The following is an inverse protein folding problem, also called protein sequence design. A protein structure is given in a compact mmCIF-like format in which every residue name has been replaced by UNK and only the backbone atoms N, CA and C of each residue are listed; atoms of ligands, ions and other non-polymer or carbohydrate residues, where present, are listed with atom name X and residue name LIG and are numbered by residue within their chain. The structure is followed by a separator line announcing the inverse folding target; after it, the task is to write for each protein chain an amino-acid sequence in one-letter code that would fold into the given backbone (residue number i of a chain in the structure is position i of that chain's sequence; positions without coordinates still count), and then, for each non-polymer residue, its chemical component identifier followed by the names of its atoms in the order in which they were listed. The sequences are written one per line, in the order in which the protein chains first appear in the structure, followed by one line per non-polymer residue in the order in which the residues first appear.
data_IF_549208896152
#
_entry.id   IF_549208896152
#
_cell.length_a   1.000
_cell.length_b   1.000
_cell.length_c   1.000
_cell.angle_alpha   90.00
_cell.angle_beta   90.00
_cell.angle_gamma   90.00
#
_symmetry.space_group_name_H-M   'P 1'
#
loop_
_entity.id
_entity.type
_entity.pdbx_description
1 polymer ?
#
# COMPACT_ATOMS: atom_id res chain seq x y z
N UNK A 1 3.27 -25.22 13.98
CA UNK A 1 2.80 -24.02 14.01
C UNK A 1 2.97 -23.26 12.83
N UNK A 2 2.04 -22.61 12.16
CA UNK A 2 2.39 -22.17 10.78
C UNK A 2 2.90 -20.98 10.74
N UNK A 3 3.76 -20.77 9.38
CA UNK A 3 4.28 -19.67 9.44
C UNK A 3 3.51 -18.81 9.70
N UNK A 4 3.82 -17.34 10.57
CA UNK A 4 2.84 -15.89 9.75
C UNK A 4 3.02 -15.30 8.83
N UNK A 5 1.81 -15.13 8.30
CA UNK A 5 1.90 -14.22 7.25
C UNK A 5 2.61 -13.01 6.74
N UNK A 6 2.62 -13.43 6.15
CA UNK A 6 4.03 -12.08 5.92
C UNK A 6 3.51 -11.18 4.50
N UNK A 7 3.46 -10.10 4.74
CA UNK A 7 2.79 -8.61 4.22
C UNK A 7 3.83 -8.00 3.44
N UNK A 8 3.64 -7.83 2.38
CA UNK A 8 4.89 -6.66 2.01
C UNK A 8 4.37 -5.62 1.26
N UNK A 9 4.66 -4.38 1.54
CA UNK A 9 3.88 -2.89 1.12
C UNK A 9 5.12 -2.33 0.33
N UNK A 10 5.13 -1.99 -0.78
CA UNK A 10 5.99 -1.39 -1.80
C UNK A 10 5.28 0.27 -2.05
N UNK A 11 5.96 1.30 -1.66
CA UNK A 11 5.23 2.48 -2.30
C UNK A 11 6.83 3.64 -2.65
N UNK A 12 6.68 4.48 -2.91
CA UNK A 12 7.40 5.08 -3.84
C UNK A 12 8.38 5.98 -2.87
N UNK A 13 7.41 6.63 -1.99
CA UNK A 13 7.97 7.59 -0.98
C UNK A 13 7.75 7.00 0.61
N UNK A 14 8.47 7.84 1.38
CA UNK A 14 8.48 7.43 2.71
C UNK A 14 7.00 7.81 3.31
N UNK A 15 5.66 7.45 3.17
CA UNK A 15 4.56 7.72 4.33
C UNK A 15 3.56 6.94 2.93
N UNK A 16 4.02 6.67 1.65
CA UNK A 16 2.40 5.84 0.63
C UNK A 16 2.01 4.79 1.37
N UNK A 17 2.68 4.22 2.44
CA UNK A 17 2.23 2.81 2.84
C UNK A 17 1.43 2.89 3.61
N UNK A 18 1.99 4.20 4.73
CA UNK A 18 1.18 4.34 5.93
C UNK A 18 -0.18 5.12 5.08
N UNK A 19 -0.72 6.35 4.34
CA UNK A 19 -1.55 6.62 4.08
C UNK A 19 -2.53 5.88 2.94
N UNK A 20 -1.81 4.40 2.54
CA UNK A 20 -2.89 3.63 1.50
C UNK A 20 -3.33 2.69 2.55
N UNK A 21 -2.27 2.15 3.19
CA UNK A 21 -3.05 0.97 3.87
C UNK A 21 -2.49 0.71 5.27
N UNK A 22 -2.15 1.78 6.16
CA UNK A 22 -2.12 2.10 7.72
C UNK A 22 -3.39 1.10 8.36
N UNK A 23 -4.03 1.38 8.32
CA UNK A 23 -5.38 0.67 8.66
C UNK A 23 -5.63 -0.26 8.75
N UNK A 24 -5.52 -0.92 7.53
CA UNK A 24 -5.49 -2.34 7.27
C UNK A 24 -4.43 -2.98 7.97
N UNK A 25 -2.86 -2.36 7.66
CA UNK A 25 -2.13 -3.13 8.56
C UNK A 25 -1.91 -3.39 9.70
N UNK A 26 -2.52 -2.67 10.29
CA UNK A 26 -2.57 -2.30 11.96
C UNK A 26 -3.20 -3.86 12.10
N UNK A 27 -4.37 -3.86 11.55
CA UNK A 27 -4.78 -5.03 11.25
C UNK A 27 -4.30 -6.56 10.86
N UNK A 28 -3.46 -6.46 10.02
CA UNK A 28 -2.53 -7.65 9.84
C UNK A 28 -1.51 -8.04 11.04
N UNK A 29 -0.50 -6.83 11.80
CA UNK A 29 0.02 -6.63 13.02
C UNK A 29 -0.87 -7.43 13.78
N UNK A 30 -2.29 -6.76 14.02
CA UNK A 30 -3.10 -7.63 15.29
C UNK A 30 -3.53 -8.98 15.30
N UNK A 31 -3.32 -9.50 13.91
CA UNK A 31 -3.22 -11.14 13.88
C UNK A 31 -1.97 -11.64 13.42
N UNK A 32 -1.11 -10.96 13.62
CA UNK A 32 0.37 -11.85 14.03
C UNK A 32 1.24 -11.86 12.77
N UNK A 33 0.18 -11.34 11.38
CA UNK A 33 1.74 -11.14 10.57
C UNK A 33 3.20 -10.50 10.40
N UNK A 34 3.67 -11.20 9.95
CA UNK A 34 4.73 -10.21 9.50
C UNK A 34 4.67 -9.04 8.26
N UNK A 35 4.62 -7.74 9.16
CA UNK A 35 4.25 -6.91 8.23
C UNK A 35 5.40 -5.62 7.40
N UNK A 36 5.87 -5.61 6.36
CA UNK A 36 6.71 -4.77 5.73
C UNK A 36 6.58 -3.91 5.05
N UNK A 37 6.80 -2.72 5.59
CA UNK A 37 6.55 -1.01 4.49
C UNK A 37 8.07 -1.17 4.02
N UNK A 38 8.02 -0.29 2.51
CA UNK A 38 8.90 -0.18 1.60
C UNK A 38 9.02 1.00 1.00
N UNK A 39 9.84 1.97 1.10
CA UNK A 39 9.87 3.32 0.45
C UNK A 39 11.14 2.88 -0.77
N UNK A 40 10.56 3.01 -1.86
CA UNK A 40 11.58 2.72 -3.22
C UNK A 40 12.78 4.17 -3.04
N UNK A 41 12.31 5.47 -2.66
CA UNK A 41 13.01 6.27 -2.67
C UNK A 41 12.99 6.77 -1.53
N UNK A 42 14.35 7.56 -1.53
CA UNK A 42 14.40 8.02 0.52
C UNK A 42 13.35 9.53 0.38
N UNK A 43 13.21 9.93 -0.28
CA UNK A 43 11.88 11.35 0.40
C UNK A 43 13.00 13.00 0.16
N UNK A 44 14.06 12.42 -0.21
CA UNK A 44 14.70 13.95 -0.18
C UNK A 44 14.15 15.12 -0.84
N UNK A 45 13.58 15.69 -1.98
CA UNK A 45 13.36 16.31 -2.56
C UNK A 45 11.63 16.73 -1.76
N UNK A 46 11.22 16.07 -1.09
CA UNK A 46 9.16 15.76 -0.60
C UNK A 46 9.22 17.29 0.50
N UNK A 47 9.98 18.33 0.41
CA UNK A 47 9.84 19.58 1.53
C UNK A 47 10.29 20.87 0.66
N UNK A 48 9.55 21.93 1.13
CA UNK A 48 9.31 23.78 0.58
C UNK A 48 10.87 24.13 0.74
N UNK A 49 11.64 23.93 1.62
CA UNK A 49 12.99 24.16 2.42
C UNK A 49 14.16 23.81 2.85
N UNK A 50 13.52 22.36 2.91
CA UNK A 50 14.93 21.27 3.52
C UNK A 50 14.84 20.28 2.28
N UNK A 51 16.15 19.85 2.08
CA UNK A 51 16.17 19.07 1.14
C UNK A 51 17.00 17.87 1.05
N UNK A 52 17.88 16.79 0.09
CA UNK A 52 19.24 15.96 0.13
C UNK A 52 19.25 14.88 1.46
N UNK A 53 20.86 14.97 1.65
CA UNK A 53 20.49 14.00 3.04
C UNK A 53 20.02 13.85 3.70
N UNK A 54 20.17 15.24 4.69
CA UNK A 54 19.30 15.89 6.23
C UNK A 54 17.65 15.40 6.20
N UNK A 55 17.11 16.15 4.69
CA UNK A 55 15.63 15.28 4.61
C UNK A 55 15.53 13.90 4.72
N UNK A 56 16.23 12.91 3.87
CA UNK A 56 16.15 11.77 3.39
C UNK A 56 16.23 11.12 5.23
N UNK A 57 17.35 11.65 5.86
CA UNK A 57 17.39 10.90 7.30
C UNK A 57 16.35 11.42 8.02
N UNK A 58 15.53 12.36 7.84
CA UNK A 58 14.71 12.98 8.48
C UNK A 58 13.30 11.82 8.25
N UNK A 59 12.77 11.64 7.06
CA UNK A 59 11.81 11.15 6.49
C UNK A 59 11.86 9.69 6.97
N UNK A 60 13.28 9.07 6.72
CA UNK A 60 13.05 7.65 7.67
C UNK A 60 13.38 7.44 9.15
N UNK A 61 13.50 8.77 10.02
CA UNK A 61 13.23 8.40 11.61
C UNK A 61 11.79 8.58 11.50
N UNK A 62 11.19 9.46 10.26
CA UNK A 62 9.50 10.01 11.01
C UNK A 62 9.09 8.21 10.30
N UNK A 63 9.31 7.27 9.10
CA UNK A 63 8.98 6.67 8.79
C UNK A 63 8.89 5.04 9.96
N UNK A 64 10.00 5.14 10.30
CA UNK A 64 10.36 4.20 10.74
C UNK A 64 9.34 4.11 12.32
N UNK A 65 9.55 5.79 12.93
CA UNK A 65 8.23 5.63 14.38
C UNK A 65 6.95 5.51 13.43
N UNK A 66 6.50 5.47 12.34
CA UNK A 66 5.61 5.19 11.91
C UNK A 66 4.70 3.72 12.35
N UNK A 67 5.63 2.86 11.16
CA UNK A 67 5.77 1.15 11.73
C UNK A 67 5.81 0.89 12.91
N UNK A 68 6.46 1.68 13.81
CA UNK A 68 6.43 1.10 15.11
C UNK A 68 5.08 1.85 15.88
N UNK A 69 4.26 2.35 15.70
CA UNK A 69 3.05 2.22 15.93
C UNK A 69 1.87 1.17 15.82
N UNK A 70 2.80 0.09 15.03
CA UNK A 70 1.45 -0.60 14.61
C UNK A 70 2.09 -2.19 14.72
N UNK A 71 3.66 -1.68 15.27
CA UNK A 71 4.60 -3.27 15.17
C UNK A 71 5.10 -3.92 13.50
N UNK A 72 4.91 -3.15 12.70
CA UNK A 72 5.32 -3.13 11.52
C UNK A 72 6.83 -2.73 11.63
N UNK A 73 7.62 -3.05 10.27
CA UNK A 73 9.23 -2.82 9.94
C UNK A 73 8.93 -1.88 8.51
N UNK A 74 9.96 -0.88 8.78
CA UNK A 74 10.17 0.13 7.55
C UNK A 74 11.34 0.05 6.85
N UNK A 75 11.45 -0.20 5.53
CA UNK A 75 12.95 -0.15 4.65
C UNK A 75 12.60 0.86 3.54
N UNK A 76 13.72 1.90 3.63
CA UNK A 76 13.84 2.79 3.06
C UNK A 76 14.92 2.39 1.64
N UNK A 77 15.11 2.52 0.73
CA UNK A 77 15.88 2.49 -0.47
C UNK A 77 16.36 3.71 -0.40
N UNK A 78 18.10 3.46 -0.92
CA UNK A 78 18.70 4.95 -1.12
C UNK A 78 18.61 5.47 -2.98
N UNK A 79 17.34 5.40 -3.82
CA UNK A 79 17.42 6.21 -4.67
C UNK A 79 16.69 7.52 -4.35
N UNK A 80 16.90 8.48 -4.77
CA UNK A 80 16.66 9.89 -4.61
C UNK A 80 15.46 10.17 -5.14
N UNK A 81 14.50 10.79 -4.58
CA UNK A 81 13.01 10.97 -4.58
C UNK A 81 13.44 11.95 -5.65
N UNK A 82 12.22 11.41 -7.21
CA UNK A 82 12.03 11.86 -8.55
C UNK A 82 12.94 11.43 -9.10
N UNK A 83 13.41 10.88 -8.92
CA UNK A 83 14.65 10.29 -9.64
C UNK A 83 14.47 8.51 -9.93
N UNK A 84 13.51 7.85 -9.46
CA UNK A 84 13.17 6.41 -9.75
C UNK A 84 12.51 6.50 -11.34
N UNK A 85 13.34 5.18 -12.01
CA UNK A 85 12.87 5.06 -13.44
C UNK A 85 13.06 3.44 -13.37
N UNK A 86 12.40 3.26 -14.69
CA UNK A 86 12.52 1.20 -14.89
C UNK A 86 13.77 0.92 -15.08
N UNK A 87 14.73 1.19 -14.85
CA UNK A 87 16.11 0.51 -15.10
C UNK A 87 16.32 -0.65 -14.45
N UNK A 88 17.02 -1.66 -15.21
CA UNK A 88 17.21 -3.10 -14.77
C UNK A 88 17.65 -3.10 -13.07
N UNK A 89 19.27 -2.32 -13.13
CA UNK A 89 19.38 -2.72 -11.75
C UNK A 89 18.22 -2.18 -10.38
N UNK A 90 17.40 -1.31 -10.73
CA UNK A 90 15.85 -1.23 -9.92
C UNK A 90 15.68 -2.10 -9.93
N UNK A 91 14.91 -2.41 -11.10
CA UNK A 91 14.43 -4.08 -11.25
C UNK A 91 14.57 -5.04 -10.73
N UNK A 92 15.98 -5.52 -10.85
CA UNK A 92 16.76 -6.01 -9.93
C UNK A 92 17.14 -6.16 -8.44
N UNK A 93 17.02 -4.75 -7.63
CA UNK A 93 16.76 -4.55 -6.77
C UNK A 93 15.27 -4.91 -6.29
N UNK A 94 14.29 -4.30 -6.52
CA UNK A 94 13.11 -4.89 -6.53
C UNK A 94 12.82 -6.27 -6.34
N UNK A 95 13.49 -6.96 -7.47
CA UNK A 95 13.59 -8.73 -7.33
C UNK A 95 14.15 -9.14 -6.03
N UNK A 96 15.12 -8.63 -5.60
CA UNK A 96 15.69 -9.29 -4.43
C UNK A 96 15.29 -9.06 -3.31
N UNK A 97 14.88 -7.60 -3.19
CA UNK A 97 13.84 -7.20 -2.08
C UNK A 97 12.57 -8.36 -1.79
N UNK A 98 11.84 -8.50 -2.78
CA UNK A 98 10.40 -9.62 -3.02
C UNK A 98 10.92 -11.05 -2.57
N UNK A 99 12.31 -10.97 -2.97
CA UNK A 99 12.39 -12.14 -3.11
C UNK A 99 13.35 -13.36 -1.43
N UNK A 100 14.01 -11.74 -1.13
CA UNK A 100 14.17 -12.22 0.49
C UNK A 100 13.31 -11.75 1.67
N UNK A 101 12.30 -10.91 1.05
CA UNK A 101 11.39 -11.12 1.87
C UNK A 101 10.32 -12.18 2.12
N UNK A 102 9.80 -12.98 1.09
CA UNK A 102 9.12 -13.82 0.48
C UNK A 102 7.58 -13.85 1.00
N UNK A 103 6.96 -12.61 0.62
CA UNK A 103 5.52 -12.63 0.92
C UNK A 103 5.12 -13.60 0.59
N UNK A 104 3.58 -13.47 1.29
CA UNK A 104 2.33 -13.81 0.81
C UNK A 104 1.34 -13.19 0.00
N UNK A 105 1.27 -11.75 0.47
CA UNK A 105 0.79 -10.94 -0.04
C UNK A 105 1.98 -9.18 -0.18
N UNK A 106 1.67 -8.92 -1.61
CA UNK A 106 2.42 -7.81 -1.93
C UNK A 106 1.61 -6.64 -2.38
N UNK A 107 1.72 -5.97 -1.82
CA UNK A 107 0.96 -4.09 -2.23
C UNK A 107 1.89 -3.14 -2.75
N UNK A 108 1.11 -2.40 -4.12
CA UNK A 108 2.33 -1.61 -4.73
C UNK A 108 1.08 -0.64 -5.65
N UNK A 109 1.71 0.76 -5.74
CA UNK A 109 0.74 1.34 -6.62
C UNK A 109 0.43 0.80 -7.86
N UNK A 110 -0.20 1.23 -8.71
CA UNK A 110 -0.65 0.88 -10.42
C UNK A 110 0.04 1.86 -10.94
N UNK A 111 0.30 1.40 -12.13
CA UNK A 111 1.07 2.33 -13.50
C UNK A 111 0.51 2.99 -13.88
N UNK A 112 -0.47 3.67 -13.34
CA UNK A 112 -1.01 5.48 -13.52
C UNK A 112 -1.19 5.89 -12.25
N UNK A 113 -0.36 6.68 -12.54
CA UNK A 113 -0.56 7.83 -10.85
C UNK A 113 -0.05 9.19 -11.68
N UNK A 114 -0.22 10.16 -10.67
CA UNK A 114 0.48 11.55 -10.86
C UNK A 114 2.02 12.03 -11.05
N UNK A 115 2.22 11.14 -10.22
CA UNK A 115 4.06 11.13 -9.96
C UNK A 115 4.79 10.16 -10.32
N UNK A 116 5.38 10.91 -11.53
CA UNK A 116 6.55 9.86 -11.79
C UNK A 116 6.99 8.23 -10.69
N UNK A 117 7.17 8.64 -10.23
CA UNK A 117 7.62 7.89 -9.09
C UNK A 117 7.22 6.61 -8.77
N UNK A 118 5.47 6.78 -8.52
CA UNK A 118 4.81 6.35 -7.82
C UNK A 118 4.24 5.39 -9.51
N UNK A 119 4.52 5.80 -10.20
CA UNK A 119 3.90 5.03 -11.68
C UNK A 119 5.33 3.90 -12.06
N UNK A 120 6.47 4.50 -11.37
CA UNK A 120 7.97 3.24 -11.72
C UNK A 120 7.66 2.51 -10.58
N UNK A 121 7.35 3.07 -9.56
CA UNK A 121 7.32 1.63 -8.79
C UNK A 121 6.02 0.60 -8.44
N UNK A 122 4.90 1.24 -9.53
CA UNK A 122 4.16 0.11 -9.87
C UNK A 122 4.63 -0.75 -10.68
N UNK A 123 5.05 -0.19 -11.90
CA UNK A 123 5.84 -0.93 -13.29
C UNK A 123 7.25 -1.95 -12.71
N UNK A 124 8.19 -1.47 -11.60
CA UNK A 124 9.15 -1.91 -11.20
C UNK A 124 8.48 -3.23 -10.65
N UNK A 125 7.14 -2.77 -9.73
CA UNK A 125 7.01 -4.20 -8.94
C UNK A 125 6.17 -5.45 -10.47
N UNK A 126 4.99 -4.59 -11.05
CA UNK A 126 4.65 -5.45 -12.03
C UNK A 126 5.59 -6.04 -13.22
N UNK A 127 7.12 -5.50 -13.47
CA UNK A 127 7.72 -6.30 -14.01
C UNK A 127 8.46 -7.11 -13.27
N UNK A 128 8.51 -7.02 -11.96
CA UNK A 128 9.53 -7.95 -11.21
C UNK A 128 8.47 -9.63 -11.01
N UNK A 129 6.94 -9.31 -11.14
CA UNK A 129 6.27 -10.40 -10.46
C UNK A 129 6.46 -11.54 -10.87
N UNK A 130 6.28 -11.69 -12.46
CA UNK A 130 6.65 -13.39 -13.12
C UNK A 130 8.79 -13.75 -12.96
N UNK A 131 8.89 -12.61 -12.95
CA UNK A 131 10.87 -12.47 -12.80
C UNK A 131 10.51 -13.64 -11.19
N UNK A 132 9.90 -13.45 -10.40
CA UNK A 132 10.46 -13.84 -8.90
C UNK A 132 10.62 -15.07 -8.78
N UNK A 133 9.47 -16.07 -9.54
CA UNK A 133 9.94 -17.41 -10.06
C UNK A 133 11.07 -17.75 -10.92
N UNK A 134 11.61 -16.94 -11.35
CA UNK A 134 13.00 -17.30 -12.07
C UNK A 134 14.44 -17.47 -12.04
N UNK A 135 14.93 -18.78 -11.92
CA UNK A 135 15.84 -18.79 -10.87
C UNK A 135 17.22 -18.31 -11.72
N UNK A 136 17.30 -18.09 -12.88
CA UNK A 136 18.29 -17.26 -13.75
C UNK A 136 18.53 -15.75 -13.43
N UNK A 137 17.23 -15.67 -13.02
CA UNK A 137 17.25 -13.67 -12.67
C UNK A 137 17.62 -13.23 -11.27
N UNK A 138 18.67 -12.63 -10.84
CA UNK A 138 19.29 -12.66 -9.64
C UNK A 138 19.65 -13.90 -8.78
N UNK A 139 20.64 -14.37 -9.37
CA UNK A 139 20.58 -15.96 -8.60
C UNK A 139 21.31 -16.05 -7.63
N UNK A 140 21.39 -14.90 -6.80
CA UNK A 140 22.18 -14.42 -5.72
C UNK A 140 21.15 -14.12 -4.31
N UNK A 141 19.71 -14.36 -5.06
CA UNK A 141 18.74 -14.42 -3.90
C UNK A 141 17.66 -15.52 -4.54
N UNK A 142 17.72 -16.51 -3.65
CA UNK A 142 16.92 -17.88 -4.17
C UNK A 142 15.43 -17.53 -4.54
N UNK A 143 15.01 -17.67 -5.70
CA UNK A 143 13.63 -17.54 -6.28
C UNK A 143 12.95 -18.36 -5.34
N UNK A 144 11.46 -17.49 -5.54
CA UNK A 144 10.29 -18.30 -5.23
C UNK A 144 9.48 -19.01 -5.80
N UNK A 145 9.17 -19.92 -4.83
CA UNK A 145 8.82 -21.44 -5.62
C UNK A 145 6.79 -21.06 -5.37
N UNK A 146 6.43 -19.81 -5.17
CA UNK A 146 5.30 -19.55 -5.65
C UNK A 146 5.17 -18.27 -6.09
N UNK A 147 4.29 -17.60 -6.60
CA UNK A 147 3.65 -16.06 -6.81
C UNK A 147 2.68 -15.52 -5.97
N UNK A 148 3.23 -14.63 -5.09
CA UNK A 148 2.35 -13.82 -4.39
C UNK A 148 1.29 -13.43 -4.50
N UNK A 149 0.16 -13.21 -3.95
CA UNK A 149 -1.23 -12.22 -4.37
C UNK A 149 -0.40 -10.76 -4.56
N UNK A 150 -0.77 -10.07 -5.67
CA UNK A 150 -0.37 -9.03 -5.54
C UNK A 150 -1.79 -7.68 -6.10
N UNK A 151 -1.65 -7.03 -5.00
CA UNK A 151 -2.91 -5.91 -5.01
C UNK A 151 -2.37 -4.34 -5.57
N UNK A 152 -3.19 -3.95 -5.51
CA UNK A 152 -2.63 -2.04 -6.09
C UNK A 152 -3.63 -1.52 -5.12
N UNK A 153 -2.55 -0.01 -4.67
CA UNK A 153 -3.66 1.16 -3.75
C UNK A 153 -4.64 1.52 -4.44
N UNK A 154 -5.22 2.22 -3.85
CA UNK A 154 -7.12 3.22 -4.07
C UNK A 154 -6.23 4.07 -4.73
N UNK A 155 -6.90 4.41 -5.81
CA UNK A 155 -6.48 5.95 -6.44
C UNK A 155 -8.11 6.42 -7.11
N UNK A 156 -7.70 7.51 -7.55
CA UNK A 156 -9.03 8.59 -8.24
C UNK A 156 -8.81 8.42 -9.96
N UNK A 157 -7.69 7.40 -10.26
CA UNK A 157 -7.22 8.00 -11.88
C UNK A 157 -8.48 6.97 -12.58
N UNK A 158 -8.61 8.08 -13.82
CA UNK A 158 -9.57 7.24 -14.97
C UNK A 158 -9.40 6.80 -16.06
N UNK A 159 -8.09 7.16 -16.33
CA UNK A 159 -7.07 6.83 -17.58
C UNK A 159 -6.16 6.05 -17.60
N UNK A 160 -5.42 4.65 -18.24
CA UNK A 160 -6.43 4.61 -18.86
C UNK A 160 -7.69 3.31 -18.71
N UNK A 161 -7.67 3.04 -17.37
CA UNK A 161 -8.63 2.17 -16.37
C UNK A 161 -8.77 2.97 -15.20
N UNK A 162 -10.23 2.89 -14.83
CA UNK A 162 -10.52 2.90 -13.82
C UNK A 162 -9.95 1.97 -12.70
N UNK A 163 -9.54 2.50 -11.11
CA UNK A 163 -9.62 1.77 -10.37
C UNK A 163 -10.69 0.77 -10.01
N UNK A 164 -10.79 -0.32 -9.96
CA UNK A 164 -11.89 -1.36 -9.72
C UNK A 164 -11.86 -2.28 -8.39
N UNK A 165 -11.82 -1.90 -7.29
CA UNK A 165 -11.62 -2.42 -6.04
C UNK A 165 -11.82 -3.98 -5.50
N UNK A 166 -11.19 -4.90 -5.56
CA UNK A 166 -11.81 -6.51 -5.36
C UNK A 166 -12.02 -6.40 -3.77
N UNK A 167 -11.04 -6.10 -2.92
CA UNK A 167 -11.33 -6.07 -1.64
C UNK A 167 -11.30 -4.77 -0.90
N UNK A 168 -11.92 -4.30 0.07
CA UNK A 168 -12.36 -3.61 0.94
C UNK A 168 -12.25 -3.61 2.31
N UNK A 169 -11.58 -3.15 3.19
CA UNK A 169 -11.62 -3.28 4.79
C UNK A 169 -12.04 -2.24 5.71
N UNK A 170 -12.57 -2.55 6.21
CA UNK A 170 -13.78 -1.43 7.38
C UNK A 170 -12.18 -1.31 8.38
N UNK A 171 -11.92 0.65 8.61
CA UNK A 171 -10.40 0.64 9.20
C UNK A 171 -11.15 1.21 10.77
N UNK A 172 -12.28 0.88 10.97
CA UNK A 172 -12.74 2.45 11.76
C UNK A 172 -12.05 2.14 13.23
N UNK A 173 -11.93 0.40 13.41
CA UNK A 173 -11.07 0.34 14.78
C UNK A 173 -9.91 0.44 14.79
N UNK A 174 -9.12 0.41 13.56
CA UNK A 174 -7.69 1.02 12.99
C UNK A 174 -7.41 2.35 12.99
N UNK A 175 -8.51 3.31 12.78
CA UNK A 175 -8.48 4.18 12.20
C UNK A 175 -7.42 5.77 13.13
N UNK A 176 -7.48 5.49 14.72
CA UNK A 176 -6.92 5.70 15.35
C UNK A 176 -5.24 5.77 15.26
N UNK A 177 -4.75 4.33 15.30
CA UNK A 177 -3.53 4.04 14.62
C UNK A 177 -2.94 4.48 13.36
N UNK A 178 -3.66 4.38 12.70
CA UNK A 178 -3.43 4.86 10.91
C UNK A 178 -3.16 6.47 11.32
N UNK A 179 -3.63 7.25 11.88
CA UNK A 179 -3.67 8.68 12.34
C UNK A 179 -2.32 8.87 12.81
N UNK A 180 -1.80 8.17 13.99
CA UNK A 180 -1.11 8.24 14.81
C UNK A 180 0.24 7.70 14.09
N UNK A 181 0.50 6.94 13.25
CA UNK A 181 0.84 6.78 11.75
C UNK A 181 1.64 7.85 11.18
N UNK A 182 0.39 8.82 10.34
CA UNK A 182 0.49 9.32 9.66
C UNK A 182 1.17 10.97 10.52
N UNK A 183 1.04 11.10 12.03
CA UNK A 183 1.40 12.15 12.87
C UNK A 183 2.74 11.69 13.06
N UNK A 184 3.91 10.69 12.88
CA UNK A 184 5.01 10.89 12.95
C UNK A 184 5.89 11.33 11.74
N UNK A 185 4.84 11.40 10.52
CA UNK A 185 5.15 12.12 8.96
C UNK A 185 5.02 13.82 9.21
N UNK A 186 5.81 14.00 10.32
CA UNK A 186 5.88 15.82 10.42
C UNK A 186 5.64 16.31 9.26
N UNK A 187 6.83 16.02 8.88
CA UNK A 187 7.58 16.83 7.27
C UNK A 187 6.66 16.83 6.50
N UNK A 188 5.52 16.03 6.15
CA UNK A 188 4.95 15.62 4.99
C UNK A 188 3.54 16.16 5.60
N UNK A 189 2.42 15.69 6.90
CA UNK A 189 1.33 16.21 7.18
C UNK A 189 1.47 17.78 7.47
N UNK A 190 2.37 18.57 8.39
CA UNK A 190 2.33 19.70 8.66
C UNK A 190 2.83 20.86 8.17
N UNK A 191 4.07 19.99 7.22
CA UNK A 191 4.81 21.40 6.53
C UNK A 191 4.82 21.16 4.78
N UNK A 192 5.04 19.95 4.16
CA UNK A 192 5.37 19.85 2.72
C UNK A 192 3.37 20.06 2.19
N UNK A 193 2.86 18.82 2.40
CA UNK A 193 1.62 18.53 1.84
C UNK A 193 0.60 20.13 2.55
N UNK A 194 0.60 20.63 3.34
CA UNK A 194 -0.10 21.93 4.22
C UNK A 194 0.55 23.22 2.64
N UNK A 195 1.99 23.22 2.74
CA UNK A 195 2.71 24.21 1.76
C UNK A 195 2.24 24.03 0.45
N UNK A 196 2.32 22.88 -0.28
CA UNK A 196 1.98 22.36 -1.22
C UNK A 196 0.45 22.67 -1.52
N UNK A 197 -0.69 22.45 -0.99
CA UNK A 197 -1.93 22.46 -0.87
C UNK A 197 -2.55 24.19 -0.33
N UNK A 198 -1.26 25.00 0.04
CA UNK A 198 -1.35 26.77 0.14
C UNK A 198 -2.25 26.84 1.60
N UNK A 199 -2.55 25.58 2.72
CA UNK A 199 -3.36 25.62 3.70
C UNK A 199 -2.06 25.73 4.86
N UNK A 200 -0.83 25.91 4.75
CA UNK A 200 -0.02 26.01 6.01
C UNK A 200 -0.08 26.60 7.03
N UNK A 201 -0.73 28.03 6.81
CA UNK A 201 -1.43 28.54 7.82
C UNK A 201 -2.61 28.06 8.65
N UNK A 202 -3.25 26.73 8.17
CA UNK A 202 -4.29 26.56 8.88
C UNK A 202 -3.60 25.24 9.89
N UNK A 203 -2.36 25.15 9.52
CA UNK A 203 -1.90 24.17 10.09
C UNK A 203 -1.07 24.36 12.21
N UNK A 204 -1.81 23.57 13.36
CA UNK A 204 -2.19 23.99 14.61
C UNK A 204 -0.39 24.02 15.03
N UNK A 205 -0.76 24.66 15.94
CA UNK A 205 1.06 25.21 16.46
C UNK A 205 1.22 24.16 17.65
N UNK A 206 0.26 22.91 18.17
CA UNK A 206 0.98 22.26 19.22
C UNK A 206 0.07 20.83 18.71
N UNK A 207 1.27 20.00 19.37
CA UNK A 207 1.11 18.69 19.12
C UNK A 207 -0.27 17.98 18.74
N UNK A 208 -0.56 17.83 19.85
CA UNK A 208 -2.17 17.36 19.97
C UNK A 208 -3.38 18.37 19.17
N UNK A 209 -3.06 19.52 19.35
CA UNK A 209 -4.47 19.97 17.89
C UNK A 209 -3.67 19.97 16.53
N UNK A 210 -2.80 19.34 16.50
CA UNK A 210 -1.93 18.72 14.85
C UNK A 210 -2.69 17.51 14.79
N UNK A 211 -2.40 16.57 15.89
CA UNK A 211 -2.64 15.46 15.56
C UNK A 211 -4.48 15.51 15.38
N UNK A 212 -5.03 16.26 16.15
CA UNK A 212 -6.66 16.27 16.03
C UNK A 212 -7.03 16.65 14.75
N UNK A 213 -6.10 18.06 14.11
CA UNK A 213 -6.61 18.73 12.61
C UNK A 213 -6.69 17.36 11.34
N UNK A 214 -5.29 16.51 11.65
CA UNK A 214 -5.28 15.59 11.06
C UNK A 214 -6.30 14.48 11.14
N UNK A 215 -6.79 14.25 12.21
CA UNK A 215 -8.25 13.15 12.23
C UNK A 215 -8.96 13.96 11.12
N UNK A 216 -9.11 15.04 11.28
CA UNK A 216 -10.52 15.85 10.35
C UNK A 216 -10.21 15.67 8.80
N UNK A 217 -8.52 15.83 8.51
CA UNK A 217 -8.27 15.88 7.10
C UNK A 217 -7.90 14.41 6.82
N UNK A 218 -7.96 13.52 7.50
CA UNK A 218 -8.20 11.82 7.08
C UNK A 218 -9.71 11.84 6.96
N UNK A 219 -10.61 11.66 7.85
CA UNK A 219 -11.75 11.68 7.36
C UNK A 219 -12.26 12.07 6.69
N UNK A 220 -11.91 13.47 6.29
CA UNK A 220 -12.52 14.14 4.43
C UNK A 220 -11.96 12.83 3.35
N UNK A 221 -10.17 12.67 3.52
CA UNK A 221 -10.14 12.23 2.65
C UNK A 221 -10.30 10.81 2.42
N UNK A 222 -10.39 10.13 3.37
CA UNK A 222 -10.74 8.00 3.20
C UNK A 222 -12.01 7.95 2.78
N UNK A 223 -13.49 8.85 4.16
CA UNK A 223 -14.53 8.85 4.64
C UNK A 223 -15.27 8.22 2.73
N UNK A 224 -15.09 9.64 2.27
CA UNK A 224 -15.86 9.51 0.24
C UNK A 224 -15.72 7.70 0.00
N UNK A 225 -14.85 7.26 0.12
CA UNK A 225 -13.83 5.57 -0.40
C UNK A 225 -15.39 4.73 0.17
N UNK A 226 -16.21 4.72 1.40
CA UNK A 226 -16.66 4.00 1.37
C UNK A 226 -18.43 3.95 0.86
N UNK A 227 -18.59 5.21 0.59
CA UNK A 227 -19.79 5.70 -0.07
C UNK A 227 -19.68 5.18 -1.82
N UNK A 228 -18.47 5.40 -2.31
CA UNK A 228 -18.25 4.83 -3.87
C UNK A 228 -18.13 3.55 -4.42
N UNK A 229 -17.66 2.81 -3.08
CA UNK A 229 -17.84 1.45 -2.96
C UNK A 229 -18.64 0.77 -2.30
N UNK A 230 -20.01 1.59 -1.67
CA UNK A 230 -21.02 0.59 -1.26
C UNK A 230 -21.22 -0.32 -1.44
N UNK A 231 -21.89 -0.68 -2.65
CA UNK A 231 -21.59 -2.15 -3.16
C UNK A 231 -20.82 -3.13 -2.70
N UNK A 232 -19.41 -2.79 -2.69
CA UNK A 232 -18.77 -3.86 -2.22
C UNK A 232 -18.76 -4.11 -0.92
N UNK A 233 -18.70 -3.18 -0.11
CA UNK A 233 -18.56 -2.93 1.12
C UNK A 233 -19.84 -3.81 1.75
N UNK A 234 -21.36 -3.27 0.89
CA UNK A 234 -22.17 -4.75 1.04
C UNK A 234 -21.83 -5.84 1.09
N UNK A 235 -21.83 -6.04 0.23
CA UNK A 235 -21.65 -7.30 -0.35
C UNK A 235 -20.18 -7.89 0.41
N UNK A 236 -19.29 -7.63 1.33
CA UNK A 236 -18.30 -7.56 2.38
C UNK A 236 -18.82 -8.01 3.52
N UNK A 237 -19.58 -7.03 3.93
CA UNK A 237 -19.66 -6.54 5.60
C UNK A 237 -21.87 -7.24 5.90
N UNK A 238 -22.11 -7.72 4.77
CA UNK A 238 -23.41 -7.94 4.73
C UNK A 238 -24.19 -6.14 4.60
N UNK A 239 -25.73 -6.54 4.89
CA UNK A 239 -26.44 -5.05 4.35
C UNK A 239 -26.44 -4.16 6.05
N UNK A 240 -26.65 -5.14 7.02
CA UNK A 240 -26.83 -4.05 8.45
C UNK A 240 -25.26 -3.52 8.94
N UNK A 241 -24.12 -3.87 8.56
CA UNK A 241 -22.93 -3.68 8.87
C UNK A 241 -22.34 -2.55 7.75
N UNK A 242 -22.49 -3.16 6.64
CA UNK A 242 -22.46 -2.54 5.31
C UNK A 242 -22.77 -1.01 5.28
N UNK A 243 -24.15 -0.40 5.80
CA UNK A 243 -24.59 0.37 5.82
C UNK A 243 -24.13 1.51 6.81
N UNK A 244 -23.41 1.01 7.72
CA UNK A 244 -22.90 1.85 8.82
C UNK A 244 -21.46 1.54 8.64
N UNK A 245 -20.68 1.14 7.61
CA UNK A 245 -19.48 1.69 7.81
C UNK A 245 -19.07 2.84 6.57
N UNK A 246 -18.18 3.26 7.54
CA UNK A 246 -17.42 4.85 6.99
C UNK A 246 -16.30 5.14 6.83
N UNK A 247 -15.60 4.00 7.16
CA UNK A 247 -13.71 4.49 6.81
C UNK A 247 -13.50 3.50 5.61
N UNK A 248 -13.13 3.37 5.15
CA UNK A 248 -12.38 1.75 4.44
C UNK A 248 -11.37 1.98 3.79
N UNK A 249 -10.19 1.04 3.57
CA UNK A 249 -9.35 1.33 2.33
C UNK A 249 -9.70 0.05 1.66
N UNK A 250 -9.43 -0.04 0.63
CA UNK A 250 -9.81 -0.63 -0.72
C UNK A 250 -8.59 -1.16 -1.97
N UNK A 251 -8.55 -2.53 -2.29
CA UNK A 251 -7.73 -2.75 -3.24
C UNK A 251 -8.21 -3.44 -4.43
N UNK A 252 -6.93 -3.43 -5.16
CA UNK A 252 -7.38 -4.15 -6.78
C UNK A 252 -6.66 -5.26 -7.11
N UNK A 253 -6.88 -6.38 -7.23
CA UNK A 253 -6.38 -7.20 -7.72
C UNK A 253 -5.07 -6.89 -9.29
N UNK A 254 -4.43 -7.30 -8.93
CA UNK A 254 -3.14 -7.03 -10.05
C UNK A 254 -3.12 -8.63 -10.78
N UNK A 255 -3.72 -9.07 -11.88
CA UNK A 255 -3.42 -10.16 -12.67
C UNK A 255 -2.16 -10.33 -12.79
N UNK A 256 -0.91 -9.33 -12.51
CA UNK A 256 0.37 -10.54 -12.46
C UNK A 256 0.48 -11.21 -11.67
N UNK A 257 -0.25 -11.25 -10.40
CA UNK A 257 0.10 -12.10 -9.34
C UNK A 257 -0.56 -13.60 -9.08
N UNK A 258 -0.62 -13.93 -8.17
CA UNK A 258 -1.61 -15.00 -7.84
C UNK A 258 -2.97 -14.90 -7.73
N UNK A 259 -3.88 -15.58 -8.28
CA UNK A 259 -5.89 -15.00 -7.84
C UNK A 259 -5.72 -15.10 -6.48
N UNK A 260 -6.64 -13.89 -6.52
CA UNK A 260 -7.32 -14.04 -4.93
C UNK A 260 -8.26 -14.80 -4.93
N UNK A 261 -8.39 -16.20 -4.67
CA UNK A 261 -9.64 -16.74 -4.62
C UNK A 261 -10.35 -16.74 -2.95
N UNK A 262 -11.29 -17.30 -2.80
CA UNK A 262 -11.62 -17.43 -1.62
C UNK A 262 -10.88 -17.84 -0.72
N UNK A 263 -10.05 -19.24 -0.75
CA UNK A 263 -8.98 -19.54 0.18
C UNK A 263 -8.19 -18.43 0.65
N UNK A 264 -7.46 -18.29 -0.64
CA UNK A 264 -6.88 -16.88 0.00
C UNK A 264 -7.24 -15.67 0.31
N UNK A 265 -8.20 -15.50 -0.06
CA UNK A 265 -8.69 -14.09 0.36
C UNK A 265 -8.79 -14.76 2.13
N UNK A 266 -9.51 -15.42 2.68
CA UNK A 266 -9.76 -16.41 4.21
C UNK A 266 -8.34 -16.07 5.00
N UNK A 267 -7.12 -16.74 4.16
CA UNK A 267 -5.87 -16.74 4.47
C UNK A 267 -4.84 -15.41 4.61
N UNK A 268 -5.34 -14.59 3.45
CA UNK A 268 -4.87 -13.34 3.38
C UNK A 268 -5.26 -12.01 4.27
N UNK A 269 -6.59 -12.09 4.64
CA UNK A 269 -7.64 -11.36 5.33
C UNK A 269 -8.80 -12.06 6.33
N UNK A 270 -7.70 -12.41 7.15
CA UNK A 270 -8.42 -13.45 8.38
C UNK A 270 -8.97 -12.75 8.89
N UNK A 271 -9.21 -11.24 9.29
CA UNK A 271 -10.68 -10.07 10.08
C UNK A 271 -11.46 -9.91 8.95
N UNK A 272 -11.19 -10.52 7.60
CA UNK A 272 -12.59 -10.14 7.10
C UNK A 272 -13.95 -11.09 7.31
N UNK A 273 -14.98 -11.05 7.02
CA UNK A 273 -16.18 -11.83 7.12
C UNK A 273 -15.89 -13.23 6.16
N UNK A 274 -16.62 -14.37 6.64
CA UNK A 274 -16.68 -15.59 5.09
C UNK A 274 -16.93 -15.20 4.13
N UNK A 275 -16.41 -15.52 3.02
CA UNK A 275 -17.44 -14.89 1.75
C UNK A 275 -18.50 -15.58 1.90
N UNK A 276 -19.10 -15.11 1.32
CA UNK A 276 -20.98 -15.45 0.69
C UNK A 276 -20.75 -16.56 0.11
N UNK A 277 -21.14 -17.85 0.13
CA UNK A 277 -21.55 -18.86 -1.08
C UNK A 277 -21.87 -17.95 -2.24
N UNK A 278 -21.42 -18.50 -3.50
CA UNK A 278 -20.81 -18.33 -4.59
C UNK A 278 -20.18 -16.80 -4.95
N UNK A 279 -19.94 -15.84 -4.30
CA UNK A 279 -18.63 -15.05 -4.66
C UNK A 279 -17.81 -15.27 -5.51
N UNK A 280 -18.03 -14.96 -6.61
CA UNK A 280 -16.99 -15.92 -8.07
C UNK A 280 -15.75 -14.62 -7.75
N UNK A 281 -14.61 -14.53 -7.37
CA UNK A 281 -13.69 -14.11 -8.12
C UNK A 281 -13.03 -14.72 -9.12
N UNK A 282 -13.46 -14.22 -10.25
CA UNK A 282 -13.60 -14.57 -11.66
C UNK A 282 -12.37 -14.17 -12.16
N UNK A 283 -10.97 -15.11 -12.33
CA UNK A 283 -10.07 -14.63 -12.71
C UNK A 283 -10.45 -14.95 -14.56
N UNK A 284 -9.61 -13.83 -15.65
CA UNK A 284 -9.66 -14.77 -16.94
C UNK A 284 -8.23 -15.85 -16.88
N UNK A 285 -8.51 -16.61 -17.07
CA UNK A 285 -7.51 -17.59 -16.89
C UNK A 285 -6.68 -17.42 -18.32
N UNK A 286 -5.05 -17.24 -18.42
CA UNK A 286 -4.60 -16.99 -19.53
C UNK A 286 -4.61 -17.98 -20.53
N UNK A 287 -5.14 -18.90 -20.22
CA UNK A 287 -6.03 -19.99 -21.48
C UNK A 287 -6.61 -19.62 -22.10
N UNK A 288 -7.36 -18.53 -21.38
CA UNK A 288 -8.44 -17.26 -22.36
C UNK A 288 -8.24 -16.28 -23.03
N UNK A 289 -6.93 -16.04 -23.36
CA UNK A 289 -6.49 -15.41 -24.31
C UNK A 289 -6.47 -15.66 -25.58
N UNK A 290 -7.55 -15.40 -26.87
CA UNK A 290 -6.63 -16.10 -28.09
C UNK A 290 -5.54 -15.97 -28.37
N UNK A 291 -4.97 -16.74 -28.71
CA UNK A 291 -3.56 -16.88 -29.27
C UNK A 291 -3.19 -15.19 -30.60
N UNK A 292 -2.96 -14.60 -30.32
CA UNK A 292 -2.87 -13.51 -31.21
C UNK A 292 -1.93 -13.96 -32.64
N UNK A 293 -2.57 -14.42 -33.39
CA UNK A 293 -2.52 -14.38 -35.08
C UNK A 293 -1.48 -13.49 -35.35
#
# INVERSE_FOLDING_TARGET
MSLPLRVLIIGAHPDDADIKVGGTAARWCDHGAAVRMVSLTDGRAGHQSQHGPDMARRRRDEAESAARCIGATYEILDIADGELDDRLDYRHRVIRLIRSFRPDLLIAHRTTDYHPDHRFAGLLVQDAAYLLTVPAVCPDVPHLAWMPVILYFSDAFRKPCRFEPDVCVDVEDTFDRLVDMLHCHASQFYEWLPFNAGTLAEVPATDAARREWLIGRMRRRIGPLADRYRDLVTRTYGEARGARVQLIEAFEVSEYGAPLDAAARTRLFPFLPEAAPGASFQRKEWADIPDAD
#
